data_IF_729469873372
#
_entry.id   IF_729469873372
#
_cell.length_a   1.000
_cell.length_b   1.000
_cell.length_c   1.000
_cell.angle_alpha   90.00
_cell.angle_beta   90.00
_cell.angle_gamma   90.00
#
_symmetry.space_group_name_H-M   'P 1'
#
loop_
_entity.id
_entity.type
_entity.pdbx_description
1 polymer ?
#
# COMPACT_ATOMS: atom_id res chain seq x y z
N UNK A 1 10.16 -4.81 -7.20
CA UNK A 1 10.30 -3.48 -7.25
C UNK A 1 10.97 -2.58 -8.58
N UNK A 2 12.10 -2.81 -9.49
CA UNK A 2 12.31 -2.57 -10.72
C UNK A 2 11.90 -3.27 -11.79
N UNK A 3 11.85 -2.98 -12.41
CA UNK A 3 11.61 -3.84 -14.01
C UNK A 3 13.00 -4.37 -13.98
N UNK A 4 13.12 -5.77 -14.36
CA UNK A 4 14.08 -6.70 -15.04
C UNK A 4 14.13 -6.53 -16.08
N UNK A 5 15.47 -6.91 -16.99
CA UNK A 5 15.64 -7.35 -18.20
C UNK A 5 14.51 -8.54 -18.68
N UNK A 6 14.13 -9.45 -17.93
CA UNK A 6 13.42 -10.61 -18.07
C UNK A 6 11.83 -10.29 -18.03
N UNK A 7 11.99 -9.43 -17.49
CA UNK A 7 10.23 -9.23 -17.76
C UNK A 7 9.44 -8.34 -18.99
N UNK A 8 8.44 -8.89 -19.29
CA UNK A 8 7.82 -8.39 -20.96
C UNK A 8 7.57 -6.67 -20.85
N UNK A 9 8.82 -6.30 -20.74
CA UNK A 9 8.54 -4.36 -20.61
C UNK A 9 9.82 -4.18 -22.08
N UNK A 10 9.47 -3.04 -22.54
CA UNK A 10 10.73 -2.74 -23.69
C UNK A 10 12.24 -1.97 -23.10
N UNK A 11 13.08 -2.55 -23.54
CA UNK A 11 14.51 -2.08 -23.07
C UNK A 11 14.87 -0.92 -22.44
N UNK A 12 14.26 0.09 -22.69
CA UNK A 12 14.23 1.46 -22.28
C UNK A 12 13.56 1.75 -21.00
N UNK A 13 12.75 0.60 -20.34
CA UNK A 13 12.19 0.60 -19.00
C UNK A 13 12.83 -0.16 -17.95
N UNK A 14 13.92 -1.10 -18.39
CA UNK A 14 15.28 -2.04 -17.55
C UNK A 14 15.67 -1.15 -16.42
N UNK A 15 15.03 -1.59 -15.28
CA UNK A 15 15.91 -0.72 -13.58
C UNK A 15 14.99 0.60 -13.55
N UNK A 16 13.89 0.84 -14.54
CA UNK A 16 12.63 1.99 -13.95
C UNK A 16 11.87 0.58 -13.01
N UNK A 17 10.62 1.13 -12.66
CA UNK A 17 9.55 1.09 -12.19
C UNK A 17 7.69 1.72 -12.13
N UNK A 18 7.13 0.95 -12.05
CA UNK A 18 5.76 1.54 -12.43
C UNK A 18 5.51 1.97 -10.44
N UNK A 19 4.80 3.21 -10.52
CA UNK A 19 4.12 4.03 -9.49
C UNK A 19 2.81 4.35 -9.41
N UNK A 20 2.23 3.82 -8.15
CA UNK A 20 0.72 4.20 -7.99
C UNK A 20 0.36 4.94 -6.76
N UNK A 21 -0.10 6.02 -7.38
CA UNK A 21 -0.24 7.51 -6.20
C UNK A 21 -1.74 7.04 -5.74
N UNK A 22 -2.14 7.71 -4.72
CA UNK A 22 -4.04 7.89 -3.79
C UNK A 22 -4.07 9.03 -2.94
N UNK A 23 -4.26 9.95 -3.01
CA UNK A 23 -5.17 10.52 -1.73
C UNK A 23 -5.47 9.72 -1.44
N UNK A 24 -5.60 9.58 -0.36
CA UNK A 24 -6.90 8.76 0.47
C UNK A 24 -7.16 9.34 2.04
N UNK A 25 -8.64 10.01 1.78
CA UNK A 25 -9.11 10.85 2.68
C UNK A 25 -10.16 9.89 3.90
N UNK A 26 -9.26 9.88 5.38
CA UNK A 26 -9.82 9.22 6.56
C UNK A 26 -11.36 10.04 6.94
N UNK A 27 -12.03 9.38 7.37
CA UNK A 27 -13.33 9.66 7.85
C UNK A 27 -12.78 9.62 9.70
N UNK A 28 -12.30 10.52 10.16
CA UNK A 28 -11.46 10.48 11.47
C UNK A 28 -12.52 10.33 12.38
N UNK A 29 -13.86 11.10 12.25
CA UNK A 29 -14.81 11.16 13.63
C UNK A 29 -15.43 9.92 13.23
N UNK A 30 -15.39 9.13 12.44
CA UNK A 30 -16.42 7.40 12.29
C UNK A 30 -15.20 6.83 12.70
N UNK A 31 -14.15 6.90 12.56
CA UNK A 31 -12.98 5.87 12.35
C UNK A 31 -12.78 5.99 14.56
N UNK A 32 -12.73 7.06 14.65
CA UNK A 32 -12.17 7.19 16.16
C UNK A 32 -13.48 6.95 17.05
N UNK A 33 -14.69 6.87 16.56
CA UNK A 33 -16.18 5.82 17.68
C UNK A 33 -16.00 4.46 17.79
N UNK A 34 -14.80 3.98 17.17
CA UNK A 34 -14.24 2.76 17.23
C UNK A 34 -13.56 2.55 18.71
N UNK A 35 -13.58 1.60 18.42
CA UNK A 35 -12.51 1.07 20.36
C UNK A 35 -11.40 0.84 19.46
N UNK A 36 -10.03 1.17 20.45
CA UNK A 36 -8.75 0.96 20.28
C UNK A 36 -8.67 -0.69 19.43
N UNK A 37 -9.16 -1.80 20.43
CA UNK A 37 -8.87 -2.77 20.08
C UNK A 37 -9.48 -3.63 18.42
N UNK A 38 -10.90 -2.91 18.42
CA UNK A 38 -11.52 -3.13 17.01
C UNK A 38 -10.58 -2.35 15.38
N UNK A 39 -10.33 -1.20 15.98
CA UNK A 39 -9.65 -0.68 14.84
C UNK A 39 -7.84 -1.34 14.82
N UNK A 40 -7.20 -2.17 15.65
CA UNK A 40 -6.39 -3.35 15.51
C UNK A 40 -6.49 -3.85 14.89
N UNK A 41 -7.74 -4.81 14.96
CA UNK A 41 -8.52 -5.87 14.72
C UNK A 41 -8.69 -5.96 12.95
N UNK A 42 -8.87 -4.51 12.66
CA UNK A 42 -8.96 -4.28 11.64
C UNK A 42 -8.20 -4.02 10.70
N UNK A 43 -7.36 -3.37 11.24
CA UNK A 43 -5.57 -3.37 10.63
C UNK A 43 -4.64 -4.34 10.45
N UNK A 44 -4.96 -5.46 11.62
CA UNK A 44 -4.15 -5.98 12.26
C UNK A 44 -2.62 -5.94 12.95
N UNK A 45 -2.49 -4.96 13.74
CA UNK A 45 -1.35 -4.44 13.45
C UNK A 45 -1.63 -3.27 15.04
N UNK A 46 -1.28 -3.21 16.40
CA UNK A 46 -1.30 -2.41 17.43
C UNK A 46 -1.10 -0.97 17.14
N UNK A 47 -1.89 -0.34 17.18
CA UNK A 47 -1.96 1.10 17.09
C UNK A 47 -0.23 2.05 17.50
N UNK A 48 -0.01 1.10 19.04
CA UNK A 48 1.10 2.01 19.43
C UNK A 48 2.59 1.62 19.07
N UNK A 49 2.36 0.35 19.09
CA UNK A 49 4.00 0.17 18.17
C UNK A 49 4.15 0.05 16.81
N UNK A 50 2.99 -0.60 15.93
CA UNK A 50 2.70 -1.04 14.90
C UNK A 50 3.39 -2.37 14.71
N UNK A 51 3.72 -2.97 15.30
CA UNK A 51 3.68 -4.85 15.70
C UNK A 51 2.42 -5.65 15.01
N UNK A 52 2.64 -6.36 14.62
CA UNK A 52 1.68 -7.53 14.12
C UNK A 52 0.39 -7.65 15.21
N UNK A 53 -0.19 -7.69 15.62
CA UNK A 53 -1.20 -8.83 16.63
C UNK A 53 -0.43 -9.72 17.40
N UNK A 54 -0.12 -10.13 18.06
CA UNK A 54 0.48 -11.64 18.73
C UNK A 54 1.74 -11.37 18.83
N UNK A 55 2.64 -10.42 17.81
CA UNK A 55 3.93 -9.93 17.93
C UNK A 55 4.29 -8.71 18.73
N UNK A 56 5.88 -8.48 18.80
CA UNK A 56 6.50 -7.38 19.63
C UNK A 56 6.50 -6.27 19.03
N UNK A 57 7.08 -6.52 17.65
CA UNK A 57 8.08 -5.55 17.05
C UNK A 57 7.42 -5.24 15.58
N UNK A 58 7.47 -4.16 15.07
CA UNK A 58 6.77 -3.95 13.86
C UNK A 58 7.19 -4.67 12.30
N UNK A 59 8.40 -5.27 12.63
CA UNK A 59 9.64 -6.25 11.32
C UNK A 59 9.08 -7.32 11.60
N UNK A 60 8.40 -7.88 13.05
CA UNK A 60 7.89 -8.94 13.05
C UNK A 60 6.98 -9.93 12.34
N UNK A 61 7.54 -11.23 11.58
CA UNK A 61 6.31 -11.84 10.87
C UNK A 61 5.22 -11.68 11.60
N UNK A 62 3.61 -11.19 10.53
CA UNK A 62 2.43 -11.15 11.56
C UNK A 62 2.08 -12.84 10.66
N UNK A 63 1.33 -13.73 11.76
CA UNK A 63 0.87 -14.92 11.53
C UNK A 63 -1.06 -14.47 11.35
N UNK A 64 -1.60 -15.68 10.37
CA UNK A 64 -3.13 -15.09 9.88
C UNK A 64 -3.20 -16.37 10.75
N UNK A 65 -4.94 -16.53 10.88
CA UNK A 65 -6.16 -17.59 11.70
C UNK A 65 -6.88 -16.97 10.83
N UNK A 66 -7.50 -18.35 10.83
CA UNK A 66 -9.37 -18.40 10.15
C UNK A 66 -9.91 -17.97 11.14
N UNK A 67 -9.76 -18.50 12.65
CA UNK A 67 -10.42 -18.61 13.71
C UNK A 67 -9.86 -18.02 14.54
N UNK A 68 -9.45 -16.37 14.58
CA UNK A 68 -8.62 -15.86 15.67
C UNK A 68 -9.14 -16.23 17.40
N UNK A 69 -8.15 -16.00 17.62
CA UNK A 69 -8.39 -15.92 19.28
C UNK A 69 -7.97 -14.30 19.07
N UNK A 70 -8.28 -13.81 20.56
CA UNK A 70 -8.09 -12.46 20.59
C UNK A 70 -6.71 -11.79 20.32
N UNK A 71 -5.44 -12.50 20.37
CA UNK A 71 -3.81 -12.09 20.09
C UNK A 71 -3.61 -12.40 18.55
N UNK A 72 -4.75 -13.09 17.99
CA UNK A 72 -4.10 -13.54 16.63
C UNK A 72 -4.79 -12.54 15.62
N UNK A 73 -4.16 -12.30 14.63
CA UNK A 73 -4.76 -11.73 13.22
C UNK A 73 -5.83 -12.76 12.30
N UNK A 74 -7.08 -11.85 12.14
CA UNK A 74 -7.57 -12.60 11.25
C UNK A 74 -7.24 -13.10 9.67
N UNK A 75 -7.63 -13.37 9.04
CA UNK A 75 -7.74 -13.40 7.18
C UNK A 75 -8.23 -12.23 6.58
N UNK A 76 -9.10 -11.90 7.25
CA UNK A 76 -10.13 -10.20 6.75
C UNK A 76 -9.40 -9.30 7.13
N UNK A 77 -8.16 -8.98 7.78
CA UNK A 77 -7.55 -8.21 8.61
C UNK A 77 -6.90 -7.21 7.37
N UNK A 78 -6.83 -6.24 6.96
CA UNK A 78 -6.05 -4.96 6.09
C UNK A 78 -4.91 -5.71 5.73
N UNK A 79 -3.86 -5.99 6.70
CA UNK A 79 -2.54 -6.53 6.57
C UNK A 79 -2.59 -8.41 5.82
N UNK A 80 -3.13 -8.78 6.32
CA UNK A 80 -3.67 -10.53 6.17
C UNK A 80 -3.85 -10.32 4.19
N UNK A 81 -5.23 -9.38 4.16
CA UNK A 81 -5.80 -8.95 2.75
C UNK A 81 -4.71 -8.30 1.67
N UNK A 82 -3.85 -7.74 2.18
CA UNK A 82 -3.26 -6.78 1.55
C UNK A 82 -1.95 -7.56 0.58
N UNK A 83 -0.86 -8.12 2.55
CA UNK A 83 0.01 -9.63 2.18
C UNK A 83 -0.76 -10.38 2.36
N UNK A 84 -0.77 -11.41 1.63
CA UNK A 84 -1.52 -12.81 2.33
C UNK A 84 0.17 -13.79 2.73
N UNK A 85 1.13 -13.17 2.38
CA UNK A 85 2.59 -14.33 2.89
C UNK A 85 2.38 -15.82 1.78
N UNK A 86 1.90 -16.01 1.04
CA UNK A 86 1.98 -17.26 0.63
C UNK A 86 2.77 -17.37 -1.00
N UNK A 87 3.43 -18.47 -1.42
CA UNK A 87 3.98 -18.43 -2.58
C UNK A 87 3.25 -18.12 -3.84
N UNK A 88 2.18 -18.20 -3.84
CA UNK A 88 1.43 -17.72 -5.48
C UNK A 88 1.26 -16.28 -4.72
N UNK A 89 1.17 -14.97 -3.80
CA UNK A 89 1.49 -13.83 -3.38
C UNK A 89 3.06 -12.92 -3.54
N UNK A 90 3.36 -14.13 -3.50
CA UNK A 90 5.08 -13.54 -3.54
C UNK A 90 5.57 -12.39 -5.09
N UNK A 91 4.79 -12.51 -6.38
CA UNK A 91 4.74 -11.60 -7.04
C UNK A 91 4.16 -10.34 -7.21
N UNK A 92 3.28 -10.02 -5.59
CA UNK A 92 2.22 -8.84 -5.63
C UNK A 92 3.21 -8.18 -5.07
N UNK A 93 4.04 -8.32 -4.56
CA UNK A 93 5.00 -7.32 -3.24
C UNK A 93 5.41 -6.12 -4.07
N UNK A 94 4.91 -4.79 -3.30
CA UNK A 94 4.96 -3.24 -3.52
C UNK A 94 5.75 -2.97 -2.25
N UNK A 95 6.45 -1.85 -2.89
CA UNK A 95 7.49 -0.98 -1.52
C UNK A 95 6.37 0.52 -1.80
N UNK A 96 5.88 0.27 -0.40
CA UNK A 96 5.02 1.52 0.20
C UNK A 96 6.13 3.01 0.79
N UNK A 97 5.69 3.69 0.46
CA UNK A 97 6.01 5.44 0.72
C UNK A 97 5.16 6.17 1.09
N UNK A 98 3.99 5.98 2.00
CA UNK A 98 3.16 6.98 2.27
C UNK A 98 3.37 8.12 2.94
N UNK A 99 2.67 9.08 3.29
CA UNK A 99 2.64 10.28 4.16
C UNK A 99 1.36 10.61 4.37
N UNK A 100 1.56 10.84 5.56
CA UNK A 100 0.11 11.59 6.16
C UNK A 100 -0.25 12.93 5.97
N UNK A 101 -1.40 13.25 5.51
CA UNK A 101 -1.85 14.68 5.49
C UNK A 101 -2.69 14.91 5.96
N UNK A 102 -2.63 16.59 6.79
CA UNK A 102 -3.54 17.10 7.46
C UNK A 102 -4.22 18.70 6.73
N UNK A 103 -5.08 19.01 6.83
CA UNK A 103 -5.41 20.32 5.05
C UNK A 103 -6.35 20.92 6.03
N UNK A 104 -6.95 20.51 7.29
CA UNK A 104 -7.65 21.59 8.51
C UNK A 104 -9.18 20.29 8.21
N UNK A 105 -10.54 21.57 8.09
CA UNK A 105 -11.20 21.26 7.49
C UNK A 105 -12.10 21.21 6.44
N UNK A 106 -12.81 20.27 5.98
CA UNK A 106 -13.65 20.94 4.42
C UNK A 106 -14.61 21.68 5.13
N UNK A 107 -15.45 22.21 3.80
CA UNK A 107 -16.55 23.02 3.90
C UNK A 107 -18.23 22.43 4.90
N UNK A 108 -18.27 21.09 4.95
CA UNK A 108 -18.61 20.69 6.27
C UNK A 108 -18.65 20.48 7.35
N UNK A 109 -17.25 20.97 7.73
CA UNK A 109 -16.47 21.68 9.15
C UNK A 109 -15.88 20.02 10.08
N UNK A 110 -15.42 18.52 8.94
CA UNK A 110 -15.38 17.66 9.07
C UNK A 110 -13.78 17.91 8.09
N UNK A 111 -12.96 17.10 9.61
CA UNK A 111 -11.47 16.90 9.59
C UNK A 111 -11.11 16.45 7.86
N UNK A 112 -10.29 17.34 7.29
CA UNK A 112 -9.35 16.89 5.89
C UNK A 112 -8.18 16.16 5.94
N UNK A 113 -8.52 14.83 6.42
CA UNK A 113 -7.03 13.89 7.05
C UNK A 113 -7.11 12.68 6.38
N UNK A 114 -5.92 12.19 6.24
CA UNK A 114 -5.56 11.10 5.80
C UNK A 114 -4.49 10.68 5.34
N UNK A 115 -3.91 9.62 4.23
CA UNK A 115 -3.16 9.12 3.61
C UNK A 115 -2.57 9.43 2.37
N UNK A 116 -1.63 10.29 1.76
CA UNK A 116 -0.72 10.32 0.62
C UNK A 116 -0.19 8.89 0.29
N UNK A 117 -0.70 7.75 -0.26
CA UNK A 117 -0.57 6.66 -0.78
C UNK A 117 0.20 6.76 -2.46
N UNK A 118 1.21 6.00 -1.50
CA UNK A 118 2.62 5.87 -2.84
C UNK A 118 3.08 4.07 -2.50
N UNK A 119 3.13 4.08 -3.77
CA UNK A 119 4.08 2.58 -3.81
C UNK A 119 4.51 2.51 -5.09
N UNK A 120 5.67 1.42 -5.24
CA UNK A 120 6.52 1.34 -6.59
C UNK A 120 6.49 -0.29 -6.62
N UNK A 121 6.30 -1.02 -8.08
CA UNK A 121 6.41 -2.63 -8.46
C UNK A 121 6.92 -2.24 -9.82
N UNK A 122 7.16 -3.23 -10.10
CA UNK A 122 7.99 -3.79 -11.36
C UNK A 122 6.63 -3.57 -12.43
N UNK A 123 5.64 -4.19 -11.91
CA UNK A 123 3.72 -4.54 -12.49
C UNK A 123 3.01 -4.07 -11.84
N UNK A 124 2.14 -3.31 -12.51
CA UNK A 124 0.82 -2.41 -11.52
C UNK A 124 -0.18 -3.59 -11.67
N UNK A 125 -0.20 -4.84 -12.57
CA UNK A 125 -1.06 -5.60 -12.46
C UNK A 125 -0.81 -6.37 -11.35
N UNK A 126 0.63 -7.07 -11.33
CA UNK A 126 0.85 -8.02 -10.16
C UNK A 126 1.19 -6.89 -9.36
N UNK A 127 1.22 -5.80 -8.97
CA UNK A 127 1.48 -5.29 -7.80
C UNK A 127 0.39 -4.50 -7.17
N UNK A 128 0.20 -3.20 -7.16
CA UNK A 128 -0.68 -2.49 -6.50
C UNK A 128 -2.41 -3.23 -7.39
N UNK A 129 -2.88 -2.88 -8.58
CA UNK A 129 -3.72 -3.52 -8.65
C UNK A 129 -4.49 -4.91 -8.05
N UNK A 130 -3.51 -5.80 -8.23
CA UNK A 130 -3.54 -7.57 -7.50
C UNK A 130 -3.95 -6.98 -5.92
N UNK A 131 -3.14 -6.78 -5.25
CA UNK A 131 -3.51 -5.55 -3.66
C UNK A 131 -4.84 -5.31 -3.44
N UNK A 132 -4.84 -4.29 -4.20
CA UNK A 132 -6.02 -3.39 -4.52
C UNK A 132 -7.72 -4.27 -4.33
N UNK A 133 -7.40 -5.05 -5.43
CA UNK A 133 -8.17 -6.22 -5.71
C UNK A 133 -8.66 -7.40 -4.51
N UNK A 134 -7.78 -8.07 -3.99
CA UNK A 134 -8.11 -8.59 -2.76
C UNK A 134 -8.49 -7.23 -1.26
N UNK A 135 -8.25 -5.98 -1.53
CA UNK A 135 -8.74 -5.07 -0.16
C UNK A 135 -10.28 -4.62 -0.58
N UNK A 136 -10.95 -5.34 -1.65
CA UNK A 136 -12.19 -4.67 -2.27
C UNK A 136 -13.17 -5.25 -1.07
N UNK A 137 -14.04 -4.52 -0.48
CA UNK A 137 -14.99 -4.86 0.51
C UNK A 137 -14.64 -4.92 1.87
N UNK A 138 -13.54 -4.98 1.87
CA UNK A 138 -11.94 -4.78 3.10
C UNK A 138 -13.24 -3.68 4.83
N UNK A 139 -13.29 -4.04 5.81
CA UNK A 139 -13.59 -3.45 7.17
C UNK A 139 -13.37 -2.06 6.95
N UNK A 140 -12.17 -2.15 6.48
CA UNK A 140 -11.16 -0.49 6.51
C UNK A 140 -12.11 0.48 5.32
N UNK A 141 -12.69 0.06 4.24
CA UNK A 141 -13.16 0.88 3.21
C UNK A 141 -14.13 1.56 3.58
N UNK A 142 -14.78 1.53 4.73
CA UNK A 142 -15.69 2.05 5.56
C UNK A 142 -15.31 3.66 5.95
N UNK A 143 -14.19 3.15 6.38
CA UNK A 143 -13.74 4.74 6.65
C UNK A 143 -12.50 5.48 6.24
N UNK A 144 -12.24 5.37 4.72
CA UNK A 144 -11.54 5.43 3.89
C UNK A 144 -11.93 5.88 2.45
N UNK A 145 -11.72 7.09 2.09
CA UNK A 145 -11.95 7.19 0.53
C UNK A 145 -11.09 7.81 -0.22
N UNK A 146 -10.44 6.63 -1.22
CA UNK A 146 -9.55 7.87 -2.40
C UNK A 146 -10.32 8.68 -3.12
N UNK A 147 -10.18 10.02 -3.49
CA UNK A 147 -10.67 10.96 -3.64
C UNK A 147 -9.49 11.62 -4.96
N UNK A 148 -8.21 10.59 -5.47
CA UNK A 148 -7.23 11.41 -6.38
C UNK A 148 -6.36 10.33 -6.30
N UNK A 149 -5.45 10.17 -7.49
CA UNK A 149 -4.08 9.97 -7.75
C UNK A 149 -4.47 9.90 -9.07
N UNK A 150 -3.61 8.61 -9.53
CA UNK A 150 -2.54 8.19 -10.68
C UNK A 150 -1.44 7.05 -10.98
N UNK A 151 -1.02 7.13 -11.72
CA UNK A 151 -0.25 5.86 -12.58
C UNK A 151 0.97 6.54 -12.84
N UNK A 152 1.94 6.20 -12.91
CA UNK A 152 3.16 6.77 -13.28
C UNK A 152 4.18 5.70 -13.88
N UNK A 153 5.14 5.73 -14.75
CA UNK A 153 6.09 5.00 -14.73
C UNK A 153 7.53 6.01 -14.47
N UNK A 154 8.09 5.75 -13.40
CA UNK A 154 9.74 6.14 -13.05
C UNK A 154 10.53 5.67 -13.72
N UNK A 155 11.56 6.94 -14.61
CA UNK A 155 12.64 6.14 -15.37
C UNK A 155 13.48 5.90 -14.95
N UNK A 156 14.55 5.17 -15.15
CA UNK A 156 15.74 4.23 -14.81
C UNK A 156 16.75 5.51 -14.61
N UNK A 157 17.14 5.06 -13.43
CA UNK A 157 18.52 6.37 -13.19
C UNK A 157 19.41 6.60 -14.37
N UNK A 158 20.19 7.72 -14.37
CA UNK A 158 20.66 8.48 -15.36
C UNK A 158 22.48 7.98 -15.35
N UNK A 159 22.66 7.11 -15.92
CA UNK A 159 24.12 7.13 -16.36
C UNK A 159 25.41 8.05 -16.42
N UNK A 160 26.54 7.76 -15.75
CA UNK A 160 27.51 9.23 -16.46
C UNK A 160 27.65 9.37 -17.30
N UNK A 161 27.15 10.93 -18.04
CA UNK A 161 27.54 11.30 -19.21
C UNK A 161 26.39 11.12 -19.83
N UNK A 162 25.14 10.27 -19.50
CA UNK A 162 23.75 10.72 -20.28
C UNK A 162 23.11 11.86 -19.60
N UNK A 163 21.44 11.56 -20.15
CA UNK A 163 20.37 12.48 -19.48
C UNK A 163 19.45 11.39 -18.88
N UNK A 164 17.97 12.24 -18.17
CA UNK A 164 17.01 11.29 -17.69
C UNK A 164 16.35 10.66 -19.00
N UNK A 165 16.16 9.90 -19.47
CA UNK A 165 15.02 9.10 -20.35
C UNK A 165 15.82 8.78 -21.36
N UNK A 166 17.20 9.18 -21.84
CA UNK A 166 17.78 8.90 -22.60
C UNK A 166 17.64 7.93 -23.70
N UNK A 167 17.17 6.46 -23.28
CA UNK A 167 16.84 4.78 -23.67
C UNK A 167 15.57 5.41 -24.27
N UNK A 168 14.93 6.26 -24.12
CA UNK A 168 13.66 6.19 -24.76
C UNK A 168 13.87 6.75 -26.03
N UNK A 169 15.04 7.38 -26.93
CA UNK A 169 15.13 7.76 -27.71
C UNK A 169 16.25 7.47 -28.70
N UNK A 170 16.47 6.24 -28.26
CA UNK A 170 17.66 5.24 -28.64
C UNK A 170 17.09 3.90 -29.73
N UNK A 171 17.27 4.29 -30.66
CA UNK A 171 16.55 3.35 -31.61
C UNK A 171 17.37 2.03 -31.90
#
# INVERSE_FOLDING_TARGET
>A
VWVDQNDNEPEWATGGSYMATRSIRMFVEQWDRKSLGAQEKIIGRYKESGAPIGAKNEDDVPMFHKNPSNNQISLDAHIALANPRTSATEKNLILRRGFNYSRGFDDAGLLDQGLLFICFQKSLNDGFLAVQERLNGEALEQYIKPNGGGFFFILPGVENGSYLGAKLFQE
#
